data_IF_080441556498
#
_entry.id   IF_080441556498
#
_cell.length_a   1.000
_cell.length_b   1.000
_cell.length_c   1.000
_cell.angle_alpha   90.00
_cell.angle_beta   90.00
_cell.angle_gamma   90.00
#
_symmetry.space_group_name_H-M   'P 1'
#
loop_
_entity.id
_entity.type
_entity.pdbx_description
1 polymer ?
#
# COMPACT_ATOMS: atom_id res chain seq x y z
N UNK A 1 -2.96 -27.81 -9.33
CA UNK A 1 -2.07 -28.04 -8.32
C UNK A 1 -1.82 -26.26 -8.35
N UNK A 2 -3.01 -25.29 -7.41
CA UNK A 2 -2.28 -23.95 -6.74
C UNK A 2 -1.28 -24.32 -5.25
N UNK A 3 -0.57 -24.13 -5.22
CA UNK A 3 0.60 -23.58 -4.34
C UNK A 3 0.10 -22.33 -3.39
N UNK A 4 -0.52 -22.78 -2.50
CA UNK A 4 -1.00 -21.64 -1.36
C UNK A 4 0.30 -21.20 -0.76
N UNK A 5 0.49 -20.34 -0.85
CA UNK A 5 2.07 -19.69 -0.22
C UNK A 5 1.16 -18.31 0.93
N UNK A 6 2.43 -17.37 1.63
CA UNK A 6 2.11 -16.87 2.21
C UNK A 6 3.17 -15.91 2.46
N UNK A 7 2.32 -14.67 1.18
CA UNK A 7 3.20 -13.32 1.11
C UNK A 7 2.58 -12.32 1.90
N UNK A 8 3.74 -12.28 3.22
CA UNK A 8 3.98 -11.25 4.35
C UNK A 8 5.12 -10.16 4.31
N UNK A 9 4.77 -9.16 4.58
CA UNK A 9 5.76 -7.70 4.20
C UNK A 9 5.36 -7.05 5.78
N UNK A 10 6.53 -6.79 6.72
CA UNK A 10 6.44 -5.92 7.70
C UNK A 10 7.08 -4.93 7.46
N UNK A 11 6.98 -3.54 7.90
CA UNK A 11 8.01 -2.61 7.18
C UNK A 11 7.98 -1.44 8.56
N UNK A 12 9.13 -0.60 8.94
CA UNK A 12 9.16 -0.25 10.13
C UNK A 12 10.40 1.34 9.51
N UNK A 13 10.01 2.29 9.62
CA UNK A 13 10.56 3.21 9.10
C UNK A 13 10.19 4.72 9.30
N UNK A 14 10.62 5.61 8.42
CA UNK A 14 9.86 6.80 8.40
C UNK A 14 9.26 7.06 6.75
N UNK A 15 8.23 8.22 6.73
CA UNK A 15 7.80 8.37 5.58
C UNK A 15 8.85 9.69 4.90
N UNK A 16 9.62 9.44 3.60
CA UNK A 16 10.36 10.02 2.75
C UNK A 16 9.66 11.73 1.92
N UNK A 17 8.39 11.32 2.37
CA UNK A 17 7.95 12.69 1.77
C UNK A 17 6.23 12.07 2.19
N UNK A 18 5.00 13.33 2.26
CA UNK A 18 3.64 13.57 2.43
C UNK A 18 2.98 11.65 1.38
N UNK A 19 2.24 11.55 2.29
CA UNK A 19 1.40 10.54 1.08
C UNK A 19 0.33 10.88 0.25
N UNK A 20 0.77 10.39 -1.19
CA UNK A 20 -0.53 10.82 -1.95
C UNK A 20 -1.45 10.24 -2.05
N UNK A 21 -2.51 11.14 -1.95
CA UNK A 21 -4.10 10.46 -1.81
C UNK A 21 -4.57 10.46 -3.36
N UNK A 22 -5.07 9.53 -3.69
CA UNK A 22 -6.23 9.90 -4.54
C UNK A 22 -7.43 9.48 -4.73
N UNK A 23 -8.77 9.20 -4.82
CA UNK A 23 -10.09 9.12 -5.18
C UNK A 23 -10.29 8.55 -6.46
N UNK A 24 -10.64 7.34 -6.65
CA UNK A 24 -10.65 6.43 -7.52
C UNK A 24 -12.46 6.65 -7.94
N UNK A 25 -12.83 6.41 -9.36
CA UNK A 25 -14.29 6.95 -9.78
C UNK A 25 -15.47 5.44 -9.15
N UNK A 26 -15.03 4.97 -8.19
CA UNK A 26 -15.98 4.07 -7.37
C UNK A 26 -16.40 4.67 -5.96
N UNK A 27 -15.57 5.49 -5.95
CA UNK A 27 -15.76 6.47 -4.45
C UNK A 27 -14.03 5.85 -3.19
N UNK A 28 -13.68 4.90 -3.58
CA UNK A 28 -12.29 4.12 -3.05
C UNK A 28 -11.30 5.70 -2.48
N UNK A 29 -10.82 5.46 -1.54
CA UNK A 29 -9.51 6.49 -1.08
C UNK A 29 -8.54 5.37 -1.67
N UNK A 30 -7.35 5.68 -2.07
CA UNK A 30 -6.22 5.46 -2.37
C UNK A 30 -4.83 6.02 -1.93
N UNK A 31 -3.87 5.40 -1.14
CA UNK A 31 -2.89 6.02 -0.96
C UNK A 31 -1.43 5.49 -1.29
N UNK A 32 -0.69 6.53 -1.67
CA UNK A 32 0.88 5.98 -1.83
C UNK A 32 1.73 6.63 -0.57
N UNK A 33 2.45 5.58 -0.02
CA UNK A 33 2.99 5.55 1.11
C UNK A 33 4.50 5.33 0.24
N UNK A 34 5.66 6.22 0.61
CA UNK A 34 6.59 6.45 0.52
C UNK A 34 7.76 6.45 1.93
N UNK A 35 8.10 4.76 2.29
CA UNK A 35 8.79 4.11 3.52
C UNK A 35 10.01 4.31 3.21
#
# INVERSE_FOLDING_TARGET
MSARGINKVIVVGRLGKDPEVRYIPNGGAVANLQV
#
